data_IF_461447877041
#
_entry.id   IF_461447877041
#
_cell.length_a   1.000
_cell.length_b   1.000
_cell.length_c   1.000
_cell.angle_alpha   90.00
_cell.angle_beta   90.00
_cell.angle_gamma   90.00
#
_symmetry.space_group_name_H-M   'P 1'
#
loop_
_entity.id
_entity.type
_entity.pdbx_description
1 polymer ?
#
# COMPACT_ATOMS: atom_id res chain seq x y z
N UNK A 1 -25.38 10.83 -65.47
CA UNK A 1 -26.08 10.48 -66.54
C UNK A 1 -24.79 9.95 -67.40
N UNK A 2 -24.22 8.43 -67.71
CA UNK A 2 -24.82 7.78 -67.65
C UNK A 2 -23.70 6.49 -66.55
N UNK A 3 -23.77 5.99 -65.47
CA UNK A 3 -25.29 5.13 -65.50
C UNK A 3 -24.24 3.30 -65.31
N UNK A 4 -24.40 2.84 -65.02
CA UNK A 4 -23.75 1.22 -64.74
C UNK A 4 -23.26 0.47 -63.44
N UNK A 5 -24.00 0.14 -62.60
CA UNK A 5 -24.45 -1.03 -61.47
C UNK A 5 -25.73 -1.14 -62.17
N UNK A 6 -25.90 -3.14 -62.12
CA UNK A 6 -25.35 -3.98 -61.28
C UNK A 6 -25.28 -5.48 -61.70
N UNK A 7 -24.78 -6.28 -60.63
CA UNK A 7 -24.99 -7.93 -60.38
C UNK A 7 -24.23 -8.54 -59.64
N UNK A 8 -24.62 -8.51 -58.28
CA UNK A 8 -25.19 -9.66 -57.53
C UNK A 8 -24.93 -11.36 -57.94
N UNK A 9 -23.84 -11.56 -57.49
CA UNK A 9 -24.09 -12.98 -57.14
C UNK A 9 -23.88 -13.31 -55.82
N UNK A 10 -25.37 -13.68 -55.36
CA UNK A 10 -25.65 -14.48 -53.90
C UNK A 10 -25.20 -16.08 -54.13
N UNK A 11 -24.96 -16.87 -52.87
CA UNK A 11 -25.18 -18.14 -52.11
C UNK A 11 -23.41 -18.76 -52.46
N UNK A 12 -23.64 -19.44 -51.12
CA UNK A 12 -23.91 -20.05 -50.13
C UNK A 12 -22.95 -20.58 -49.19
N UNK A 13 -22.89 -20.86 -47.77
CA UNK A 13 -22.38 -20.91 -46.59
C UNK A 13 -21.12 -21.89 -46.46
N UNK A 14 -20.06 -21.76 -45.91
CA UNK A 14 -19.37 -22.78 -45.65
C UNK A 14 -19.54 -22.75 -43.65
N UNK A 15 -20.53 -23.27 -43.12
CA UNK A 15 -20.64 -24.26 -42.15
C UNK A 15 -19.71 -25.41 -41.80
N UNK A 16 -19.36 -26.12 -40.39
CA UNK A 16 -18.23 -26.46 -39.95
C UNK A 16 -17.76 -28.61 -40.41
N UNK A 17 -16.33 -28.17 -39.86
CA UNK A 17 -15.86 -29.52 -39.95
C UNK A 17 -15.75 -29.75 -38.37
N UNK A 18 -16.56 -30.58 -38.09
CA UNK A 18 -16.49 -31.82 -36.84
C UNK A 18 -14.98 -32.43 -37.15
N UNK A 19 -14.24 -33.08 -36.46
CA UNK A 19 -13.67 -34.15 -36.21
C UNK A 19 -13.84 -34.27 -34.87
N UNK A 20 -14.53 -34.70 -34.22
CA UNK A 20 -13.89 -35.92 -32.71
C UNK A 20 -12.39 -35.94 -32.48
N UNK A 21 -12.38 -35.85 -31.54
CA UNK A 21 -10.99 -37.14 -30.65
C UNK A 21 -11.76 -36.57 -29.14
N UNK A 22 -12.52 -38.26 -28.95
CA UNK A 22 -12.66 -38.43 -28.36
C UNK A 22 -11.91 -39.15 -27.17
N UNK A 23 -11.54 -38.72 -26.22
CA UNK A 23 -10.84 -39.95 -25.60
C UNK A 23 -10.66 -39.41 -23.84
N UNK A 24 -11.40 -40.46 -22.99
CA UNK A 24 -12.04 -40.33 -21.86
C UNK A 24 -11.32 -40.22 -20.99
N UNK A 25 -11.62 -38.78 -20.24
CA UNK A 25 -11.46 -38.81 -19.07
C UNK A 25 -12.41 -39.68 -18.06
N UNK A 26 -11.69 -40.32 -17.47
CA UNK A 26 -12.45 -41.64 -16.25
C UNK A 26 -13.21 -40.70 -15.23
N UNK A 27 -14.29 -41.22 -14.68
CA UNK A 27 -14.92 -40.26 -13.43
C UNK A 27 -13.97 -41.10 -12.36
N UNK A 28 -13.67 -40.73 -11.12
CA UNK A 28 -13.52 -41.21 -9.57
C UNK A 28 -12.19 -41.63 -9.08
N UNK A 29 -11.69 -41.12 -7.69
CA UNK A 29 -12.65 -41.57 -6.90
C UNK A 29 -12.16 -40.32 -5.27
N UNK A 30 -13.60 -39.78 -5.01
CA UNK A 30 -13.00 -39.09 -3.57
C UNK A 30 -12.05 -38.81 -2.87
N UNK A 31 -11.46 -37.24 -2.87
CA UNK A 31 -11.05 -36.58 -1.95
C UNK A 31 -11.78 -37.48 -0.26
N UNK A 32 -10.79 -37.59 0.78
CA UNK A 32 -11.51 -37.88 1.87
C UNK A 32 -11.43 -37.12 2.88
N UNK A 33 -12.19 -35.82 3.12
CA UNK A 33 -12.40 -34.94 4.15
C UNK A 33 -12.65 -35.49 5.36
N UNK A 34 -11.19 -35.86 6.44
CA UNK A 34 -11.31 -36.04 7.83
C UNK A 34 -9.90 -36.36 8.32
N UNK A 35 -9.64 -35.87 8.87
CA UNK A 35 -8.24 -35.88 10.33
C UNK A 35 -8.68 -36.46 11.10
N UNK A 36 -7.59 -37.52 11.33
CA UNK A 36 -7.55 -38.80 12.60
C UNK A 36 -8.24 -37.72 13.89
N UNK A 37 -9.13 -38.31 14.54
CA UNK A 37 -9.63 -38.32 16.06
C UNK A 37 -8.90 -39.45 16.70
N UNK A 38 -8.64 -39.02 18.16
CA UNK A 38 -8.70 -40.06 19.06
C UNK A 38 -9.76 -41.12 19.33
N UNK A 39 -9.64 -42.03 20.60
CA UNK A 39 -10.76 -42.72 20.13
C UNK A 39 -12.07 -42.16 21.63
N UNK A 40 -12.04 -40.93 21.59
CA UNK A 40 -12.81 -40.21 22.25
C UNK A 40 -13.51 -39.05 21.28
N UNK A 41 -12.92 -39.26 20.07
CA UNK A 41 -13.88 -38.36 18.70
C UNK A 41 -13.47 -36.50 18.95
N UNK A 42 -12.41 -36.23 19.87
CA UNK A 42 -11.72 -34.85 20.17
C UNK A 42 -10.70 -34.50 19.02
N UNK A 43 -10.21 -33.62 18.22
CA UNK A 43 -9.39 -33.11 17.54
C UNK A 43 -8.38 -32.84 19.09
N UNK A 44 -6.85 -33.66 18.19
CA UNK A 44 -5.16 -33.94 18.82
C UNK A 44 -4.85 -32.39 19.16
N UNK A 45 -4.74 -32.00 20.10
CA UNK A 45 -3.74 -30.68 20.87
C UNK A 45 -2.71 -31.12 21.22
N UNK A 46 -1.52 -31.09 20.63
CA UNK A 46 -0.18 -31.35 20.92
C UNK A 46 -0.01 -30.45 22.19
N UNK A 47 0.27 -31.15 23.39
CA UNK A 47 1.15 -30.61 24.22
C UNK A 47 2.41 -29.65 24.70
N UNK A 48 2.14 -28.50 25.15
CA UNK A 48 3.54 -27.74 25.18
C UNK A 48 4.10 -28.20 27.09
N UNK A 49 5.39 -28.24 27.16
CA UNK A 49 5.99 -28.39 28.52
C UNK A 49 5.52 -27.34 29.42
N UNK A 50 6.16 -27.58 30.57
CA UNK A 50 5.34 -27.07 32.12
C UNK A 50 6.25 -25.74 32.11
N UNK A 51 6.11 -24.63 32.70
CA UNK A 51 6.62 -23.54 32.79
C UNK A 51 7.42 -23.33 34.38
N UNK A 52 8.31 -22.59 34.07
CA UNK A 52 9.40 -21.52 35.36
C UNK A 52 8.43 -20.86 36.06
N UNK A 53 8.49 -21.41 37.07
CA UNK A 53 7.65 -20.56 38.55
C UNK A 53 8.32 -19.46 38.81
N UNK A 54 7.89 -18.70 38.72
CA UNK A 54 8.62 -17.02 40.15
C UNK A 54 7.37 -16.98 40.76
N UNK A 55 7.55 -16.56 41.84
CA UNK A 55 6.92 -16.40 43.64
C UNK A 55 6.56 -14.85 43.55
N UNK A 56 5.30 -14.38 43.82
CA UNK A 56 5.07 -13.11 43.89
C UNK A 56 4.24 -13.11 44.95
N UNK A 57 4.06 -12.35 46.18
CA UNK A 57 3.61 -12.58 47.45
C UNK A 57 2.10 -11.80 47.08
N UNK A 58 1.08 -12.37 47.94
CA UNK A 58 -0.37 -11.90 48.36
C UNK A 58 -0.49 -10.28 48.66
N UNK A 59 -1.43 -10.04 47.85
CA UNK A 59 -1.76 -8.40 48.41
C UNK A 59 -2.52 -8.43 48.47
N UNK A 60 -3.69 -8.39 49.25
CA UNK A 60 -5.36 -8.18 49.46
C UNK A 60 -6.26 -7.43 48.50
N UNK A 61 -7.52 -7.45 47.66
CA UNK A 61 -8.07 -6.43 47.13
C UNK A 61 -9.63 -7.07 47.44
N UNK A 62 -10.57 -6.40 48.15
CA UNK A 62 -11.81 -6.89 48.45
C UNK A 62 -13.08 -6.90 47.03
N UNK A 63 -14.05 -7.75 46.99
CA UNK A 63 -14.70 -7.33 45.58
C UNK A 63 -15.61 -5.97 45.93
N UNK A 64 -16.57 -5.44 44.50
CA UNK A 64 -17.80 -5.03 44.20
C UNK A 64 -18.13 -5.49 43.21
N UNK A 65 -19.22 -5.84 43.13
CA UNK A 65 -20.33 -6.34 41.38
C UNK A 65 -20.76 -5.53 41.37
N UNK A 66 -21.74 -5.27 40.40
CA UNK A 66 -21.21 -5.70 39.15
C UNK A 66 -22.32 -4.80 37.75
N UNK A 67 -22.31 -4.82 36.80
CA UNK A 67 -23.03 -4.58 35.22
C UNK A 67 -21.84 -3.41 34.43
N UNK A 68 -21.48 -3.69 33.09
CA UNK A 68 -21.93 -2.91 32.04
C UNK A 68 -21.76 -3.80 30.93
N UNK A 69 -22.10 -3.76 30.05
CA UNK A 69 -22.26 -4.51 28.25
C UNK A 69 -21.37 -3.93 27.63
N UNK A 70 -20.26 -4.36 27.01
CA UNK A 70 -18.74 -3.77 26.47
C UNK A 70 -19.64 -3.06 25.02
N UNK A 71 -20.30 -1.60 25.16
CA UNK A 71 -20.81 -0.92 24.03
C UNK A 71 -19.44 -0.93 23.28
N UNK A 72 -20.02 -1.25 22.08
CA UNK A 72 -19.08 -0.71 20.57
C UNK A 72 -18.80 0.33 20.48
N UNK A 73 -17.43 0.81 20.86
CA UNK A 73 -16.79 2.19 21.04
C UNK A 73 -16.31 2.15 19.24
N UNK A 74 -16.86 2.56 18.52
CA UNK A 74 -16.28 2.43 16.91
C UNK A 74 -14.95 3.51 17.76
N UNK A 75 -13.92 3.75 16.86
CA UNK A 75 -13.12 4.36 17.06
C UNK A 75 -13.05 5.13 15.59
N UNK A 76 -13.13 6.77 16.10
CA UNK A 76 -13.21 7.65 15.42
C UNK A 76 -11.69 8.39 14.79
N UNK A 77 -11.19 7.75 13.88
CA UNK A 77 -9.83 8.32 13.30
C UNK A 77 -10.14 9.56 12.41
N UNK A 78 -9.72 10.75 13.54
CA UNK A 78 -9.35 11.85 13.35
C UNK A 78 -8.51 12.00 12.56
N UNK A 79 -8.83 11.63 10.73
CA UNK A 79 -7.96 12.05 9.64
C UNK A 79 -8.45 14.14 9.46
N UNK A 80 -7.46 14.62 10.58
CA UNK A 80 -7.19 16.13 9.87
C UNK A 80 -7.26 16.35 8.66
N UNK A 81 -7.89 17.04 7.43
CA UNK A 81 -7.85 17.12 6.55
C UNK A 81 -6.75 18.42 6.27
N UNK A 82 -5.44 18.16 5.55
CA UNK A 82 -4.48 19.51 5.16
C UNK A 82 -3.50 18.74 6.09
N UNK A 83 -2.47 17.81 4.92
CA UNK A 83 -1.57 17.73 4.25
C UNK A 83 -1.51 18.57 3.27
N UNK A 84 -1.36 19.57 2.95
CA UNK A 84 -0.20 20.68 1.88
C UNK A 84 0.81 20.31 1.72
N UNK A 85 0.98 19.12 0.63
CA UNK A 85 2.39 19.80 -0.16
C UNK A 85 2.55 19.25 -1.51
N UNK A 86 2.68 19.91 -2.74
CA UNK A 86 4.02 20.06 -3.69
C UNK A 86 4.92 18.99 -3.30
N UNK A 87 5.89 18.38 -3.35
CA UNK A 87 6.51 17.40 -3.14
C UNK A 87 7.36 16.64 -4.31
N UNK A 88 7.50 17.57 -5.68
CA UNK A 88 8.76 17.12 -6.43
C UNK A 88 9.07 18.15 -6.50
N UNK A 89 10.50 18.45 -5.95
CA UNK A 89 11.62 19.54 -6.88
C UNK A 89 10.96 19.21 -8.25
N UNK A 90 10.84 19.91 -8.82
CA UNK A 90 11.01 19.93 -10.50
C UNK A 90 12.36 19.82 -10.63
N UNK A 91 12.64 18.57 -11.70
CA UNK A 91 14.07 18.30 -12.39
C UNK A 91 14.41 19.32 -12.98
N UNK A 92 15.98 19.71 -12.83
CA UNK A 92 16.13 21.56 -13.67
C UNK A 92 15.12 21.65 -15.12
N UNK A 93 14.38 22.65 -15.25
CA UNK A 93 13.76 22.95 -15.77
C UNK A 93 14.43 22.49 -17.71
N UNK A 94 13.40 21.32 -17.64
CA UNK A 94 13.54 20.59 -18.44
C UNK A 94 12.91 21.32 -20.02
N UNK A 95 13.54 21.88 -20.80
CA UNK A 95 12.85 22.88 -21.67
C UNK A 95 12.01 22.28 -22.73
N UNK A 96 11.82 20.79 -22.76
CA UNK A 96 10.49 20.29 -23.61
C UNK A 96 9.21 20.21 -22.55
N UNK A 97 9.40 20.79 -21.13
CA UNK A 97 8.01 20.44 -20.28
C UNK A 97 6.98 20.89 -20.89
N UNK A 98 5.68 20.72 -21.09
CA UNK A 98 4.24 21.21 -21.65
C UNK A 98 3.61 22.16 -20.49
N UNK A 99 3.97 23.05 -20.30
CA UNK A 99 3.20 24.16 -19.09
C UNK A 99 1.99 24.03 -18.98
N UNK A 100 1.54 23.33 -19.95
CA UNK A 100 -0.24 23.46 -20.00
C UNK A 100 -0.44 22.03 -19.09
N UNK A 101 0.00 21.34 -19.81
CA UNK A 101 -0.08 19.37 -19.17
C UNK A 101 0.16 19.36 -17.83
N UNK A 102 1.52 20.16 -17.32
CA UNK A 102 1.72 20.28 -15.69
C UNK A 102 0.72 20.79 -14.95
N UNK A 103 0.14 22.05 -15.29
CA UNK A 103 -1.22 22.59 -14.66
C UNK A 103 -1.96 21.64 -14.86
N UNK A 104 -2.72 20.80 -15.76
CA UNK A 104 -3.45 20.02 -15.81
C UNK A 104 -3.69 19.16 -14.64
N UNK A 105 -2.20 17.98 -14.58
CA UNK A 105 -2.10 17.07 -13.48
C UNK A 105 -2.33 17.59 -12.45
N UNK A 106 -1.49 18.77 -12.55
CA UNK A 106 -1.64 19.66 -10.71
C UNK A 106 -3.18 19.54 -10.82
N UNK A 107 -3.91 20.19 -11.45
CA UNK A 107 -5.56 19.93 -11.29
C UNK A 107 -5.99 18.68 -11.04
N UNK A 108 -5.71 17.79 -11.72
CA UNK A 108 -6.17 16.46 -11.10
C UNK A 108 -5.94 15.93 -9.94
N UNK A 109 -4.82 16.05 -9.71
CA UNK A 109 -4.15 15.81 -8.51
C UNK A 109 -4.57 16.43 -6.94
N UNK A 110 -4.88 17.63 -7.14
CA UNK A 110 -5.44 18.31 -5.95
C UNK A 110 -6.83 18.08 -6.12
N UNK A 111 -7.77 17.48 -6.80
CA UNK A 111 -9.40 17.26 -7.30
C UNK A 111 -9.19 15.83 -6.42
N UNK A 112 -7.93 15.07 -6.69
CA UNK A 112 -7.94 13.53 -6.09
C UNK A 112 -7.97 13.79 -4.69
N UNK A 113 -7.04 14.00 -3.86
CA UNK A 113 -6.91 14.29 -2.86
C UNK A 113 -7.85 14.78 -1.61
N UNK A 114 -8.67 15.98 -2.59
CA UNK A 114 -9.99 16.18 -1.54
C UNK A 114 -10.98 15.45 -1.74
N UNK A 115 -11.04 14.67 -0.32
CA UNK A 115 -12.03 13.26 -0.21
C UNK A 115 -13.81 13.84 -0.60
N UNK A 116 -14.13 15.30 -0.85
CA UNK A 116 -15.27 15.68 -0.84
C UNK A 116 -15.50 16.59 -2.48
N UNK A 117 -16.36 16.35 -3.17
CA UNK A 117 -16.49 16.86 -4.32
C UNK A 117 -16.28 18.47 -4.28
N UNK A 118 -15.21 18.94 -4.99
CA UNK A 118 -14.57 20.29 -4.81
C UNK A 118 -15.16 21.38 -5.67
N UNK A 119 -15.44 22.48 -5.59
CA UNK A 119 -15.36 23.60 -6.45
C UNK A 119 -14.39 24.24 -7.11
N UNK A 120 -14.63 24.49 -8.51
CA UNK A 120 -13.22 25.44 -9.32
C UNK A 120 -12.81 26.28 -8.48
N UNK A 121 -13.27 27.30 -7.45
CA UNK A 121 -12.97 27.94 -6.51
C UNK A 121 -11.75 27.56 -5.63
N UNK A 122 -12.18 26.30 -4.85
CA UNK A 122 -11.38 25.45 -4.13
C UNK A 122 -10.29 24.82 -4.55
N UNK A 123 -10.09 24.66 -5.79
CA UNK A 123 -9.55 23.97 -6.78
C UNK A 123 -8.00 25.15 -6.80
N UNK A 124 -8.63 26.54 -7.34
CA UNK A 124 -7.78 27.59 -7.76
C UNK A 124 -7.29 27.60 -6.53
N UNK A 125 -7.64 27.66 -5.34
CA UNK A 125 -6.79 28.44 -4.24
C UNK A 125 -5.80 27.47 -3.74
N UNK A 126 -5.96 25.97 -3.86
CA UNK A 126 -5.46 24.93 -3.49
C UNK A 126 -4.01 24.67 -4.41
N UNK A 127 -4.38 25.14 -5.87
CA UNK A 127 -3.52 24.92 -7.12
C UNK A 127 -2.57 26.16 -7.18
N UNK A 128 -2.79 27.39 -6.59
CA UNK A 128 -2.02 28.68 -7.11
C UNK A 128 -2.66 29.29 -8.27
N UNK A 129 -3.10 28.92 -9.29
CA UNK A 129 -3.80 28.96 -10.69
C UNK A 129 -5.29 29.87 -10.80
N UNK A 130 -5.21 30.31 -11.48
CA UNK A 130 -6.36 31.61 -12.07
C UNK A 130 -7.41 30.59 -12.46
N UNK A 131 -8.67 31.12 -12.19
CA UNK A 131 -9.94 30.22 -12.35
C UNK A 131 -10.38 29.64 -13.93
N UNK A 132 -9.70 30.65 -14.20
CA UNK A 132 -9.84 30.27 -15.51
C UNK A 132 -8.83 29.52 -16.53
N UNK A 133 -8.01 28.97 -16.38
CA UNK A 133 -6.73 27.87 -16.03
C UNK A 133 -7.16 27.14 -15.51
N UNK A 134 -7.95 27.13 -14.16
CA UNK A 134 -8.65 26.14 -13.53
C UNK A 134 -9.53 25.59 -14.31
N UNK A 135 -10.63 26.03 -15.13
CA UNK A 135 -11.90 26.27 -15.82
C UNK A 135 -11.44 25.20 -16.77
N UNK A 136 -10.35 25.83 -17.77
CA UNK A 136 -9.97 24.90 -18.73
C UNK A 136 -9.08 23.86 -18.63
N UNK A 137 -8.55 23.66 -17.38
CA UNK A 137 -7.98 22.42 -17.40
C UNK A 137 -8.98 21.30 -16.87
N UNK A 138 -10.05 21.21 -16.19
CA UNK A 138 -10.80 20.65 -15.47
C UNK A 138 -11.49 20.02 -16.72
N UNK A 139 -12.48 21.49 -18.16
CA UNK A 139 -12.70 20.89 -18.96
C UNK A 139 -11.93 19.80 -20.02
N UNK A 140 -10.58 20.01 -20.24
CA UNK A 140 -9.69 18.93 -20.58
C UNK A 140 -9.88 18.27 -20.14
N UNK A 141 -9.77 17.76 -18.66
CA UNK A 141 -9.79 16.65 -17.92
C UNK A 141 -11.41 15.95 -17.93
N UNK A 142 -12.40 16.56 -17.88
CA UNK A 142 -13.53 16.03 -18.11
C UNK A 142 -13.75 15.22 -19.52
N UNK A 143 -13.35 16.00 -20.68
CA UNK A 143 -13.37 15.54 -22.07
C UNK A 143 -12.23 14.24 -22.14
N UNK A 144 -11.20 14.11 -21.43
CA UNK A 144 -10.25 13.02 -21.50
C UNK A 144 -10.97 12.15 -20.56
N UNK A 145 -12.32 12.09 -20.04
CA UNK A 145 -13.16 11.07 -19.28
C UNK A 145 -12.33 10.74 -17.91
N UNK A 146 -11.28 11.75 -17.19
CA UNK A 146 -10.66 11.76 -16.33
C UNK A 146 -11.82 11.93 -14.78
N UNK A 147 -12.02 13.20 -15.56
CA UNK A 147 -13.24 13.69 -14.71
C UNK A 147 -14.67 13.66 -15.04
N UNK A 148 -15.67 13.67 -14.22
CA UNK A 148 -17.00 13.72 -14.81
C UNK A 148 -17.40 15.59 -13.72
N UNK A 149 -18.43 16.00 -14.42
CA UNK A 149 -19.35 16.79 -13.63
C UNK A 149 -20.42 16.21 -13.15
N UNK A 150 -21.00 16.54 -11.80
CA UNK A 150 -22.12 16.00 -11.29
C UNK A 150 -22.99 17.69 -11.40
N UNK A 151 -24.07 16.92 -11.16
CA UNK A 151 -25.70 17.94 -11.50
C UNK A 151 -25.39 19.33 -10.43
N UNK A 152 -24.90 19.34 -9.72
CA UNK A 152 -24.48 20.20 -8.53
C UNK A 152 -22.92 20.80 -8.83
N UNK A 153 -23.06 21.07 -10.31
CA UNK A 153 -21.38 21.45 -10.77
C UNK A 153 -20.55 21.43 -10.34
N UNK A 154 -19.91 20.03 -8.94
CA UNK A 154 -19.04 19.80 -8.41
C UNK A 154 -17.83 18.98 -9.52
N UNK A 155 -16.99 18.34 -9.20
CA UNK A 155 -15.93 17.45 -10.30
C UNK A 155 -15.58 16.56 -9.32
N UNK A 156 -15.71 15.40 -9.64
CA UNK A 156 -15.44 13.72 -9.18
C UNK A 156 -14.57 13.01 -10.32
N UNK A 157 -13.69 12.44 -9.46
CA UNK A 157 -12.95 11.46 -10.16
C UNK A 157 -14.01 10.48 -11.08
N UNK A 158 -13.32 10.01 -12.17
CA UNK A 158 -14.23 8.20 -13.09
C UNK A 158 -13.28 7.44 -12.75
N UNK A 159 -14.16 5.98 -12.80
CA UNK A 159 -13.32 4.61 -12.91
C UNK A 159 -12.06 4.63 -13.54
N UNK A 160 -11.68 5.43 -14.74
CA UNK A 160 -10.43 5.51 -15.58
C UNK A 160 -9.16 5.79 -14.86
N UNK A 161 -9.64 6.67 -14.07
CA UNK A 161 -8.49 7.00 -12.60
C UNK A 161 -8.05 5.78 -12.00
N UNK A 162 -8.67 4.91 -11.80
CA UNK A 162 -8.74 3.35 -11.24
C UNK A 162 -7.98 1.90 -12.18
N UNK A 163 -8.13 2.55 -13.02
CA UNK A 163 -7.37 1.56 -15.09
C UNK A 163 -5.66 2.04 -14.65
N UNK A 164 -5.57 3.43 -14.74
CA UNK A 164 -4.35 3.90 -14.53
C UNK A 164 -3.58 3.16 -13.28
N UNK A 165 -4.02 2.93 -11.98
CA UNK A 165 -3.37 2.40 -11.05
C UNK A 165 -3.50 0.78 -11.36
N UNK A 166 -4.33 0.05 -12.23
CA UNK A 166 -4.51 -1.08 -12.03
C UNK A 166 -3.46 -1.30 -13.31
N UNK A 167 -3.24 -0.73 -14.22
CA UNK A 167 -2.46 -0.99 -14.85
C UNK A 167 -0.41 -0.84 -15.02
N UNK A 168 -0.43 0.12 -13.91
CA UNK A 168 0.66 0.21 -13.29
C UNK A 168 0.98 -0.83 -12.20
N UNK A 169 0.07 -1.61 -11.89
CA UNK A 169 0.41 -2.77 -10.57
C UNK A 169 0.51 -3.82 -11.73
N UNK A 170 -0.24 -4.22 -12.67
CA UNK A 170 -0.24 -5.78 -13.65
C UNK A 170 0.84 -5.75 -14.31
N UNK A 171 1.80 -4.23 -14.29
CA UNK A 171 2.83 -4.09 -15.37
C UNK A 171 4.11 -4.38 -14.72
N UNK A 172 3.85 -4.53 -13.48
CA UNK A 172 4.81 -4.18 -12.62
C UNK A 172 5.57 -5.63 -11.96
N UNK A 173 6.93 -5.82 -12.64
CA UNK A 173 7.52 -7.41 -12.37
C UNK A 173 7.22 -7.83 -11.12
N UNK A 174 7.64 -6.69 -10.11
CA UNK A 174 7.80 -6.89 -8.57
C UNK A 174 6.39 -7.46 -7.95
N UNK A 175 5.31 -7.05 -8.61
CA UNK A 175 4.07 -7.75 -7.95
C UNK A 175 3.44 -8.86 -8.01
N UNK A 176 3.81 -9.67 -9.40
CA UNK A 176 3.22 -10.87 -9.62
C UNK A 176 4.47 -12.09 -8.31
N UNK A 177 5.03 -11.74 -8.17
CA UNK A 177 5.91 -12.33 -7.12
C UNK A 177 5.79 -11.85 -5.77
N UNK A 178 5.64 -10.63 -5.46
CA UNK A 178 5.44 -10.27 -4.06
C UNK A 178 4.07 -10.84 -3.66
N UNK A 179 3.04 -11.33 -4.40
CA UNK A 179 1.92 -12.22 -4.52
C UNK A 179 2.22 -12.99 -3.58
N UNK A 180 2.78 -14.22 -4.20
CA UNK A 180 2.83 -15.28 -3.71
C UNK A 180 3.83 -15.09 -2.45
N UNK A 181 4.67 -14.75 -2.27
CA UNK A 181 5.73 -13.99 -0.66
C UNK A 181 4.90 -14.13 0.38
N UNK A 182 3.87 -12.53 -0.35
CA UNK A 182 3.28 -12.47 1.05
C UNK A 182 2.16 -13.00 1.57
N UNK A 183 1.41 -13.73 0.77
CA UNK A 183 0.26 -14.29 0.88
C UNK A 183 1.22 -15.45 1.66
N UNK A 184 1.74 -16.07 1.15
CA UNK A 184 2.83 -17.02 2.84
C UNK A 184 3.21 -16.76 4.19
N UNK A 185 3.94 -15.29 3.79
CA UNK A 185 4.15 -14.32 5.01
C UNK A 185 2.80 -14.51 5.67
N UNK A 186 2.04 -13.80 5.46
CA UNK A 186 0.77 -13.45 5.60
C UNK A 186 0.41 -14.74 6.52
N UNK A 187 0.10 -16.16 6.30
CA UNK A 187 -0.40 -17.77 6.73
C UNK A 187 1.11 -17.77 7.94
N UNK A 188 2.19 -17.07 8.18
CA UNK A 188 3.27 -17.57 9.10
C UNK A 188 2.62 -16.41 10.21
N UNK A 189 2.75 -15.48 10.03
CA UNK A 189 2.94 -14.11 10.46
C UNK A 189 1.57 -13.86 11.60
N UNK A 190 0.25 -14.23 11.09
CA UNK A 190 -1.12 -13.73 11.41
C UNK A 190 -1.40 -12.32 11.13
N UNK A 191 -0.56 -11.40 11.11
CA UNK A 191 -0.32 -9.89 11.57
C UNK A 191 -0.73 -9.54 9.84
N UNK A 192 -1.07 -8.04 10.22
CA UNK A 192 -1.63 -7.32 8.55
C UNK A 192 -0.06 -7.00 7.81
N UNK A 193 -0.34 -7.39 6.60
CA UNK A 193 1.03 -7.61 5.33
C UNK A 193 0.94 -6.08 4.75
N UNK A 194 1.87 -5.66 4.34
CA UNK A 194 1.65 -4.24 3.80
C UNK A 194 3.28 -4.38 2.82
N UNK A 195 2.73 -4.16 1.37
CA UNK A 195 4.16 -4.28 0.11
C UNK A 195 4.08 -2.37 -0.53
N UNK A 196 4.98 -1.92 0.02
CA UNK A 196 4.97 -0.63 -0.47
C UNK A 196 6.36 -0.49 -1.64
N UNK A 197 6.03 1.30 -2.35
CA UNK A 197 6.91 1.26 -3.13
C UNK A 197 8.02 2.63 -2.83
N UNK A 198 8.98 2.69 -2.96
CA UNK A 198 9.53 3.84 -2.99
C UNK A 198 9.56 5.03 -3.81
N UNK A 199 9.40 6.29 -3.79
CA UNK A 199 9.23 7.22 -4.18
C UNK A 199 10.11 8.43 -3.51
N UNK A 200 11.06 8.35 -2.88
CA UNK A 200 12.00 9.36 -2.24
C UNK A 200 11.36 10.10 -0.87
N UNK A 201 11.04 10.96 -1.21
CA UNK A 201 10.26 11.88 0.59
C UNK A 201 9.14 10.77 0.73
N UNK A 202 8.51 9.95 -0.05
CA UNK A 202 7.77 9.18 0.35
C UNK A 202 7.51 7.51 0.00
N UNK A 203 6.99 6.37 -0.01
CA UNK A 203 6.26 5.15 0.05
C UNK A 203 4.66 5.68 -0.06
N UNK A 204 4.43 4.28 -1.42
CA UNK A 204 3.12 4.22 -1.94
C UNK A 204 2.64 2.62 -1.60
N UNK A 205 1.85 2.51 -0.62
CA UNK A 205 1.22 0.87 -0.54
C UNK A 205 0.71 0.36 -1.80
N UNK A 206 1.54 -0.70 -2.89
CA UNK A 206 0.80 -1.19 -3.78
C UNK A 206 -0.22 -2.46 -3.34
N UNK A 207 0.56 -3.15 -2.24
CA UNK A 207 -0.40 -4.51 -1.61
C UNK A 207 -0.53 -4.37 -0.37
N UNK A 208 -1.85 -4.68 0.11
CA UNK A 208 -2.38 -4.89 1.73
C UNK A 208 -3.00 -5.89 1.83
N UNK A 209 -2.47 -6.59 2.86
CA UNK A 209 -3.41 -8.16 3.10
C UNK A 209 -3.66 -7.87 4.53
N UNK A 210 -5.25 -7.79 4.52
CA UNK A 210 -5.36 -7.42 6.07
C UNK A 210 -5.21 -8.47 6.96
N UNK A 211 -4.55 -8.69 8.61
CA UNK A 211 -4.59 -9.55 9.36
C UNK A 211 -6.25 -10.00 9.62
N UNK A 212 -5.90 -10.94 10.65
CA UNK A 212 -7.14 -11.57 11.89
C UNK A 212 -7.88 -10.28 12.36
N UNK A 213 -8.66 -10.00 11.81
CA UNK A 213 -9.74 -8.80 13.07
C UNK A 213 -9.39 -7.54 12.66
N UNK A 214 -8.53 -7.08 11.36
CA UNK A 214 -8.96 -6.02 10.22
C UNK A 214 -9.73 -5.90 9.25
N UNK A 215 -11.32 -4.98 9.56
CA UNK A 215 -11.83 -4.60 8.71
C UNK A 215 -12.04 -3.25 7.80
N UNK A 216 -11.36 -2.56 8.61
CA UNK A 216 -11.41 -1.20 8.27
C UNK A 216 -10.85 -0.24 7.15
N UNK A 217 -11.77 -0.58 6.08
CA UNK A 217 -11.92 0.28 4.43
C UNK A 217 -10.46 1.05 4.34
N UNK A 218 -10.05 1.77 4.92
CA UNK A 218 -8.69 2.93 4.82
C UNK A 218 -7.54 2.45 5.16
N UNK A 219 -7.70 1.13 5.76
CA UNK A 219 -6.16 0.26 6.04
C UNK A 219 -6.60 -1.09 4.85
N UNK A 220 -7.73 -1.26 3.88
CA UNK A 220 -7.01 -2.59 2.79
C UNK A 220 -7.16 -1.89 1.56
N UNK A 221 -7.07 0.02 1.89
CA UNK A 221 -6.71 0.30 -0.28
C UNK A 221 -5.34 0.58 -0.25
N UNK A 222 -4.79 0.66 -1.08
CA UNK A 222 -4.17 0.29 -1.98
C UNK A 222 -4.15 1.91 -2.81
N UNK A 223 -2.57 2.51 -2.92
CA UNK A 223 -2.31 3.95 -3.76
C UNK A 223 -2.12 4.78 -2.59
N UNK A 224 -2.05 4.38 -1.27
CA UNK A 224 -2.20 5.80 -0.36
C UNK A 224 -0.48 5.72 -0.31
N UNK A 225 -0.32 7.39 -0.04
CA UNK A 225 1.20 7.52 0.40
C UNK A 225 1.33 8.00 1.59
N UNK A 226 2.44 7.70 2.03
CA UNK A 226 3.28 7.49 3.39
C UNK A 226 4.81 8.11 3.36
N UNK A 227 4.83 8.94 4.48
CA UNK A 227 6.16 9.26 4.56
C UNK A 227 7.50 8.54 4.65
N UNK A 228 8.47 8.82 4.11
CA UNK A 228 9.63 7.62 4.58
C UNK A 228 10.25 8.03 6.06
N UNK A 229 10.20 9.16 6.05
CA UNK A 229 10.86 9.19 8.09
C UNK A 229 10.18 9.24 8.89
N UNK A 230 9.07 8.88 8.98
CA UNK A 230 8.34 8.16 9.98
C UNK A 230 7.62 6.73 9.92
N UNK A 231 7.81 6.16 8.70
CA UNK A 231 6.68 4.99 8.57
C UNK A 231 8.71 3.71 8.66
N UNK A 232 7.71 2.26 9.22
CA UNK A 232 8.94 1.35 8.96
C UNK A 232 9.71 1.16 7.68
N UNK A 233 8.77 0.73 6.78
CA UNK A 233 9.03 0.59 5.57
C UNK A 233 9.91 1.57 5.02
N UNK A 234 9.57 3.63 5.40
CA UNK A 234 10.44 4.09 4.82
C UNK A 234 11.58 4.05 5.48
N UNK A 235 11.80 4.13 6.80
CA UNK A 235 13.12 3.94 7.32
C UNK A 235 13.98 2.45 6.92
N UNK A 236 13.29 1.48 6.97
CA UNK A 236 13.68 0.23 6.04
C UNK A 236 14.59 0.68 4.82
N UNK A 237 13.63 1.66 3.76
CA UNK A 237 14.28 1.97 2.55
C UNK A 237 15.82 2.85 2.71
N UNK A 238 14.86 3.85 3.48
CA UNK A 238 16.13 4.91 4.10
C UNK A 238 17.76 3.59 4.08
N UNK A 239 17.35 2.99 4.66
CA UNK A 239 18.92 1.99 5.55
C UNK A 239 19.83 1.87 3.80
N UNK A 240 18.93 1.71 3.34
CA UNK A 240 19.56 1.26 2.02
C UNK A 240 20.15 2.16 0.95
N UNK A 241 20.32 3.49 1.24
CA UNK A 241 20.80 4.64 1.02
C UNK A 241 22.31 5.08 1.88
N UNK A 242 22.99 5.86 1.85
CA UNK A 242 24.26 6.73 1.81
C UNK A 242 23.26 7.58 2.66
N UNK A 243 24.19 7.96 3.69
CA UNK A 243 23.89 9.62 5.29
C UNK A 243 23.20 10.23 4.14
N UNK A 244 24.10 10.78 2.98
CA UNK A 244 23.85 11.81 2.56
C UNK A 244 22.48 11.81 1.34
N UNK A 245 22.68 10.78 1.04
CA UNK A 245 21.33 10.62 0.28
C UNK A 245 19.96 10.35 0.76
N UNK A 246 19.97 10.15 2.44
CA UNK A 246 19.16 10.49 3.39
C UNK A 246 18.92 11.70 3.38
N UNK A 247 19.90 12.26 3.73
CA UNK A 247 20.14 13.53 4.53
C UNK A 247 18.98 14.56 3.78
N UNK A 248 19.47 14.44 2.09
CA UNK A 248 18.79 14.79 0.52
C UNK A 248 17.10 14.26 0.69
N UNK A 249 16.97 13.26 1.01
CA UNK A 249 15.52 12.67 0.83
C UNK A 249 14.71 13.53 2.12
N UNK A 250 15.68 13.81 3.26
CA UNK A 250 14.87 14.59 4.68
C UNK A 250 14.53 16.03 4.40
N UNK A 251 15.71 16.69 3.15
CA UNK A 251 15.80 18.22 2.99
C UNK A 251 14.21 18.66 2.45
N UNK A 252 14.10 17.33 1.28
CA UNK A 252 13.27 17.55 0.14
C UNK A 252 11.59 17.47 1.28
N UNK A 253 11.60 16.35 2.10
CA UNK A 253 10.68 15.96 3.21
C UNK A 253 10.06 17.05 3.55
N UNK A 254 8.80 17.50 3.89
CA UNK A 254 8.24 18.50 5.06
C UNK A 254 7.69 17.08 6.47
N UNK A 255 8.67 17.49 7.33
CA UNK A 255 8.60 16.58 8.65
C UNK A 255 7.70 17.10 9.83
N UNK A 256 6.19 16.78 9.54
CA UNK A 256 5.10 17.01 10.19
C UNK A 256 5.09 16.20 11.44
N UNK A 257 5.08 16.77 12.57
CA UNK A 257 4.12 15.49 13.48
C UNK A 257 3.40 15.11 13.62
N UNK A 258 2.90 14.07 13.50
CA UNK A 258 1.74 12.98 12.89
C UNK A 258 1.21 12.72 14.25
N UNK A 259 2.02 12.36 15.24
CA UNK A 259 1.61 12.00 16.25
C UNK A 259 3.10 12.74 16.97
N UNK A 260 2.30 12.53 18.75
CA UNK A 260 3.04 12.98 19.71
C UNK A 260 4.90 11.82 19.82
N UNK A 261 5.16 10.75 19.22
CA UNK A 261 6.00 9.89 18.81
C UNK A 261 7.07 10.02 17.76
N UNK A 262 6.38 11.36 16.66
CA UNK A 262 6.78 10.69 15.18
C UNK A 262 8.25 11.70 15.68
N UNK A 263 9.30 11.41 15.27
CA UNK A 263 10.76 11.89 14.73
C UNK A 263 10.78 13.01 14.08
N UNK A 264 10.83 14.46 14.15
CA UNK A 264 11.40 15.35 13.17
C UNK A 264 12.21 16.07 13.62
N UNK A 265 13.65 15.51 14.17
CA UNK A 265 14.82 16.25 14.11
C UNK A 265 15.83 15.06 12.89
N UNK A 266 15.60 15.85 11.55
CA UNK A 266 16.99 15.17 10.79
C UNK A 266 18.21 14.18 11.26
N UNK A 267 18.93 14.94 12.37
CA UNK A 267 19.50 13.85 13.21
C UNK A 267 19.37 12.63 13.75
N UNK A 268 17.95 13.12 14.78
CA UNK A 268 17.31 12.08 15.51
C UNK A 268 16.99 10.72 14.21
N UNK A 269 16.62 11.07 13.32
CA UNK A 269 15.61 10.13 12.02
C UNK A 269 17.01 9.83 11.67
N UNK A 270 18.27 10.57 11.26
CA UNK A 270 19.50 9.30 10.35
C UNK A 270 19.67 8.76 11.62
N UNK A 271 20.06 9.06 12.72
CA UNK A 271 20.27 7.92 13.53
C UNK A 271 19.56 6.29 13.92
N UNK A 272 17.96 6.66 13.71
CA UNK A 272 17.15 5.45 13.69
C UNK A 272 17.40 4.82 12.39
N UNK A 273 17.53 5.52 10.85
CA UNK A 273 18.02 4.39 9.66
C UNK A 273 19.16 3.97 9.97
N UNK A 274 20.70 4.33 10.15
CA UNK A 274 22.06 3.58 11.12
C UNK A 274 21.35 2.75 11.41
N UNK A 275 20.41 2.47 12.74
CA UNK A 275 19.86 1.42 13.44
C UNK A 275 19.41 0.44 12.68
N UNK A 276 18.57 0.70 11.68
CA UNK A 276 17.89 0.14 10.96
C UNK A 276 18.72 -0.46 9.94
N UNK A 277 20.02 0.21 9.49
CA UNK A 277 20.78 -0.57 8.72
C UNK A 277 21.53 -1.47 9.09
N UNK A 278 22.11 -1.14 10.53
CA UNK A 278 22.91 -2.25 11.26
C UNK A 278 22.24 -3.88 11.29
N UNK A 279 20.82 -3.35 12.04
CA UNK A 279 19.42 -4.57 12.14
C UNK A 279 18.82 -5.39 10.88
N UNK A 280 19.22 -4.52 9.99
CA UNK A 280 18.81 -5.38 8.72
C UNK A 280 17.14 -4.86 8.41
N UNK A 281 16.41 -4.03 9.36
CA UNK A 281 15.43 -3.72 9.87
C UNK A 281 15.09 -2.84 10.15
N UNK A 282 13.62 -2.20 10.20
CA UNK A 282 13.25 -1.29 10.92
C UNK A 282 12.15 -1.15 11.53
N UNK A 283 11.88 -0.96 12.82
CA UNK A 283 10.88 -0.90 13.88
C UNK A 283 10.34 0.66 14.25
N UNK A 284 8.92 0.65 14.24
CA UNK A 284 8.87 1.95 14.27
C UNK A 284 7.69 2.01 15.48
N UNK A 285 7.28 2.66 16.27
CA UNK A 285 6.34 2.55 17.26
C UNK A 285 5.27 3.75 17.32
N UNK A 286 4.55 3.77 16.59
CA UNK A 286 3.19 5.29 17.00
C UNK A 286 3.90 6.03 16.17
N UNK A 287 4.91 6.43 15.39
CA UNK A 287 4.98 7.54 14.67
C UNK A 287 4.31 8.18 13.65
N UNK A 288 3.90 6.98 12.88
CA UNK A 288 3.61 7.57 11.41
C UNK A 288 1.80 7.36 11.67
N UNK A 289 0.90 6.34 12.86
CA UNK A 289 -0.34 5.92 13.16
C UNK A 289 -0.10 5.75 14.50
N UNK A 290 -0.86 6.46 15.25
CA UNK A 290 -1.15 6.48 16.64
C UNK A 290 -1.48 5.17 16.84
N UNK A 291 -1.12 4.34 18.12
CA UNK A 291 -1.66 3.02 18.67
C UNK A 291 -0.88 1.98 17.52
N UNK A 292 0.02 2.03 16.56
CA UNK A 292 0.33 1.17 15.76
C UNK A 292 1.80 0.99 15.99
N UNK A 293 2.16 -0.03 15.90
CA UNK A 293 3.55 -0.65 16.01
C UNK A 293 3.77 -1.71 14.32
N UNK A 294 5.07 -1.43 13.71
CA UNK A 294 5.22 -1.53 12.52
C UNK A 294 6.80 -2.66 12.37
N UNK A 295 7.15 -2.92 11.78
CA UNK A 295 8.39 -3.72 11.05
C UNK A 295 8.56 -3.91 9.98
N UNK A 296 9.68 -3.35 9.26
CA UNK A 296 9.93 -3.36 7.74
C UNK A 296 11.11 -4.02 7.41
N UNK A 297 11.45 -4.60 6.23
CA UNK A 297 12.70 -4.68 5.63
C UNK A 297 12.47 -4.55 4.33
N UNK A 298 13.62 -3.47 3.48
CA UNK A 298 13.87 -3.14 2.23
C UNK A 298 13.81 -3.99 1.23
N UNK A 299 13.43 -4.30 0.37
CA UNK A 299 13.50 -4.61 -1.39
C UNK A 299 14.47 -3.78 -1.84
N UNK A 300 15.34 -4.67 -2.56
CA UNK A 300 16.22 -3.97 -3.59
C UNK A 300 16.08 -4.57 -4.73
N UNK A 301 16.65 -3.53 -5.39
CA UNK A 301 17.32 -3.97 -6.90
C UNK A 301 18.77 -5.05 -6.94
N UNK A 302 19.22 -5.35 -8.18
CA UNK A 302 20.46 -6.03 -8.20
C UNK A 302 21.72 -4.62 -7.68
N UNK A 303 21.50 -3.75 -7.62
CA UNK A 303 23.03 -2.82 -7.55
C UNK A 303 22.37 -2.45 -5.97
N UNK A 304 21.77 -2.99 -4.71
CA UNK A 304 21.64 -2.96 -3.98
C UNK A 304 20.59 -1.64 -3.29
N UNK A 305 19.66 -1.25 -4.11
CA UNK A 305 18.91 0.55 -3.95
C UNK A 305 17.59 0.07 -4.07
N UNK A 306 17.20 0.57 -2.93
CA UNK A 306 15.87 0.39 -2.53
C UNK A 306 15.00 0.76 -3.25
N UNK A 307 13.97 -0.24 -3.55
CA UNK A 307 12.37 -0.42 -4.76
C UNK A 307 11.32 -0.42 -4.07
N UNK A 308 11.16 -1.19 -3.25
CA UNK A 308 10.43 -1.25 -2.42
C UNK A 308 10.23 -1.95 -0.51
N UNK A 309 9.31 -1.87 0.12
CA UNK A 309 9.82 -2.19 1.37
C UNK A 309 8.72 -3.52 1.84
N UNK A 310 8.74 -4.59 2.49
CA UNK A 310 7.82 -5.20 2.81
C UNK A 310 7.67 -4.80 4.57
N UNK A 311 6.21 -5.06 4.94
CA UNK A 311 5.87 -4.51 6.68
C UNK A 311 5.39 -5.33 7.15
N UNK A 312 5.26 -5.79 8.38
CA UNK A 312 4.10 -6.40 9.34
C UNK A 312 3.49 -5.28 9.91
N UNK A 313 2.41 -5.46 10.56
CA UNK A 313 1.75 -4.42 11.33
C UNK A 313 1.05 -4.76 12.29
N UNK A 314 0.97 -4.60 13.62
CA UNK A 314 -0.21 -5.03 14.08
C UNK A 314 -0.15 -3.29 15.46
N UNK A 315 -1.17 -3.90 16.30
CA UNK A 315 -1.67 -2.55 17.40
C UNK A 315 -1.08 -2.81 18.36
N UNK A 316 0.07 -1.57 19.00
CA UNK A 316 0.56 -1.19 20.12
C UNK A 316 0.10 -2.15 21.87
N UNK A 317 -1.09 -2.15 21.59
CA UNK A 317 -1.63 -2.87 22.60
C UNK A 317 -1.52 -4.19 22.76
N UNK A 318 -0.87 -4.81 21.62
CA UNK A 318 -0.89 -6.66 21.51
C UNK A 318 0.49 -6.70 22.09
N UNK A 319 1.60 -5.58 21.47
CA UNK A 319 2.81 -6.26 21.95
C UNK A 319 3.87 -4.96 22.30
N UNK A 320 4.88 -5.81 23.25
CA UNK A 320 5.99 -4.75 22.87
C UNK A 320 7.22 -4.46 21.89
N UNK A 321 7.88 -3.53 22.12
CA UNK A 321 8.64 -3.48 20.51
C UNK A 321 9.65 -4.38 20.59
N UNK A 322 10.55 -4.57 21.66
CA UNK A 322 11.36 -5.75 21.08
C UNK A 322 11.27 -7.04 21.37
N UNK A 323 9.87 -7.84 22.11
CA UNK A 323 9.52 -9.20 21.72
C UNK A 323 8.39 -8.67 20.11
N UNK A 324 8.15 -7.58 19.28
CA UNK A 324 7.63 -7.76 18.07
C UNK A 324 8.97 -7.71 17.04
N UNK A 325 10.07 -7.14 17.50
CA UNK A 325 11.17 -7.49 17.17
C UNK A 325 11.58 -9.19 16.31
N UNK A 326 12.06 -9.43 17.80
CA UNK A 326 12.19 -11.32 17.83
C UNK A 326 11.41 -11.46 17.03
N UNK A 327 9.83 -11.67 17.19
CA UNK A 327 9.07 -12.48 16.09
C UNK A 327 8.84 -12.31 15.14
N UNK A 328 8.80 -11.00 14.62
CA UNK A 328 8.54 -10.51 13.12
C UNK A 328 10.08 -10.53 12.02
N UNK A 329 11.20 -10.08 12.75
CA UNK A 329 12.64 -9.59 12.00
C UNK A 329 13.27 -10.63 11.22
N UNK A 330 13.13 -12.00 11.73
CA UNK A 330 13.73 -13.15 10.40
C UNK A 330 12.30 -13.33 9.36
N UNK A 331 10.84 -13.84 9.76
CA UNK A 331 10.13 -13.93 8.42
C UNK A 331 10.30 -12.89 7.24
N UNK A 332 10.01 -11.58 8.06
CA UNK A 332 10.07 -10.30 7.24
C UNK A 332 11.71 -10.13 6.12
N UNK A 333 12.35 -10.29 7.02
CA UNK A 333 14.50 -10.33 6.13
C UNK A 333 14.14 -11.35 5.42
N UNK A 334 13.76 -12.61 5.42
CA UNK A 334 13.52 -13.48 4.51
C UNK A 334 12.41 -13.31 3.52
N UNK A 335 11.71 -12.65 3.64
CA UNK A 335 10.31 -11.71 2.93
C UNK A 335 10.94 -11.17 1.92
N UNK A 336 11.87 -10.46 2.47
CA UNK A 336 12.19 -9.13 1.42
C UNK A 336 13.44 -9.66 0.60
N UNK A 337 14.21 -10.01 1.14
CA UNK A 337 15.29 -10.66 0.78
C UNK A 337 15.14 -11.77 -0.81
N UNK A 338 13.80 -12.70 -0.74
CA UNK A 338 12.96 -13.47 -1.65
C UNK A 338 12.39 -12.53 -2.64
N UNK A 339 12.29 -11.30 -2.52
CA UNK A 339 11.56 -10.42 -3.91
C UNK A 339 12.76 -9.19 -4.36
N UNK A 340 13.72 -9.41 -3.37
CA UNK A 340 15.11 -8.68 -3.69
C UNK A 340 16.02 -9.40 -4.73
N UNK A 341 16.64 -9.30 -5.73
CA UNK A 341 17.06 -9.99 -6.80
C UNK A 341 15.78 -10.07 -7.61
N UNK A 342 16.62 -9.42 -9.33
CA UNK A 342 15.54 -9.45 -10.55
C UNK A 342 14.84 -8.64 -10.24
N UNK A 343 14.48 -7.57 -9.65
CA UNK A 343 13.87 -6.35 -9.86
C UNK A 343 13.87 -5.58 -11.20
N UNK A 344 13.84 -5.86 -12.43
CA UNK A 344 13.53 -5.26 -13.54
C UNK A 344 13.10 -3.70 -12.93
N UNK A 345 14.44 -2.53 -13.00
CA UNK A 345 13.96 -1.35 -13.06
C UNK A 345 13.14 -0.68 -13.65
N UNK A 346 12.24 -0.42 -12.95
CA UNK A 346 11.41 0.62 -13.13
C UNK A 346 11.60 1.99 -13.33
N UNK A 347 12.26 1.78 -14.52
CA UNK A 347 12.84 3.42 -14.95
C UNK A 347 12.00 4.23 -15.10
N UNK A 348 11.85 4.78 -14.31
CA UNK A 348 11.04 6.11 -13.97
C UNK A 348 11.60 7.63 -14.51
N UNK A 349 12.67 7.13 -15.24
CA UNK A 349 13.61 8.17 -15.99
C UNK A 349 13.60 7.81 -17.43
N UNK A 350 12.88 7.62 -18.30
CA UNK A 350 12.84 7.33 -19.87
C UNK A 350 11.47 7.86 -19.88
N UNK A 351 11.21 9.26 -20.49
CA UNK A 351 10.16 10.02 -21.43
C UNK A 351 9.81 11.10 -21.05
#
# INVERSE_FOLDING_TARGET
MPSGHPRRGRRRPCRPRTSRCSRAVRADPAVPDRWPRDSSGSPAHRALPPAFRVTRSRGDVKPGEPGASPGRIGLRYGTRSGDPMTDVAPPDRQTLAIRSAERTLLVLEVISRNRRRTSLAGIARDTGLDKSAVQRCAATLVSAGYLRQTADHKLELTPKCLELGYNFLISNALMERAYRVLMRLRREVGERINLSLFAGSYLVYAMRLTGKGEWELPMSLVGRRMPTYCTAGGRAMLSKLSDDEVLRVLETSTLHRRTPMTLTSPALILDAVRTARADGYAVVSGEAVAREIAIAAAVTDSHGKPIAAVHVSSELSRWDKAAFADHFAEPIVSAAGRLSFDAVPVDHARS
#
